data_IF_451006570871
#
_entry.id   IF_451006570871
#
_cell.length_a   1.000
_cell.length_b   1.000
_cell.length_c   1.000
_cell.angle_alpha   90.00
_cell.angle_beta   90.00
_cell.angle_gamma   90.00
#
_symmetry.space_group_name_H-M   'P 1'
#
loop_
_entity.id
_entity.type
_entity.pdbx_description
1 polymer ?
#
# COMPACT_ATOMS: atom_id res chain seq x y z
N UNK A 1 16.10 -2.34 0.42
CA UNK A 1 15.70 -2.14 1.25
C UNK A 1 15.08 -2.62 2.21
N UNK A 2 15.33 -2.33 3.57
CA UNK A 2 15.46 -3.38 4.41
C UNK A 2 13.54 -3.92 5.06
N UNK A 3 13.74 -5.04 5.79
CA UNK A 3 12.14 -5.39 6.19
C UNK A 3 11.45 -4.74 6.87
N UNK A 4 11.64 -3.76 7.38
CA UNK A 4 10.79 -2.61 7.75
C UNK A 4 10.55 -1.50 7.54
N UNK A 5 11.37 -1.23 6.19
CA UNK A 5 10.96 -0.33 5.57
C UNK A 5 9.80 -0.81 4.33
N UNK A 6 10.73 -2.09 3.94
CA UNK A 6 9.49 -2.82 2.93
C UNK A 6 8.17 -2.95 3.71
N UNK A 7 8.32 -3.04 4.32
CA UNK A 7 6.75 -3.85 5.40
C UNK A 7 5.89 -2.70 5.58
N UNK A 8 6.49 -0.91 5.79
CA UNK A 8 5.76 0.21 6.05
C UNK A 8 5.20 0.82 4.51
N UNK A 9 6.24 0.64 3.50
CA UNK A 9 6.16 0.64 2.12
C UNK A 9 5.13 0.29 1.46
N UNK A 10 4.70 -0.83 1.54
CA UNK A 10 3.52 -1.66 1.74
C UNK A 10 2.38 -1.16 2.25
N UNK A 11 2.41 -0.86 3.21
CA UNK A 11 1.25 -0.36 3.83
C UNK A 11 0.85 0.71 3.06
N UNK A 12 2.11 1.78 3.08
CA UNK A 12 1.19 2.95 2.68
C UNK A 12 0.94 3.00 1.00
N UNK A 13 1.31 1.70 0.66
CA UNK A 13 1.24 2.35 -1.07
C UNK A 13 -0.36 1.49 -1.23
N UNK A 14 -0.80 0.62 0.07
CA UNK A 14 -2.29 0.11 -0.39
C UNK A 14 -3.00 1.12 0.45
N UNK A 15 -2.77 2.32 1.48
CA UNK A 15 -3.47 2.86 1.89
C UNK A 15 -3.72 4.02 0.65
N UNK A 16 -3.08 4.28 -0.25
CA UNK A 16 -3.37 5.28 -1.23
C UNK A 16 -3.96 4.44 -2.11
N UNK A 17 -3.61 3.29 -2.89
CA UNK A 17 -4.43 2.54 -3.58
C UNK A 17 -6.38 2.40 -3.13
N UNK A 18 -6.31 2.68 -1.91
CA UNK A 18 -7.56 2.80 -1.58
C UNK A 18 -8.34 3.55 -1.60
N UNK A 19 -7.89 4.61 -0.92
CA UNK A 19 -8.91 5.42 -0.35
C UNK A 19 -8.87 6.54 -1.65
N UNK A 20 -10.71 6.74 -1.25
CA UNK A 20 -11.19 7.81 -2.01
C UNK A 20 -12.25 8.54 -1.08
N UNK A 21 -12.64 9.19 -1.99
CA UNK A 21 -13.52 10.85 -1.21
C UNK A 21 -12.66 11.30 -0.07
N UNK A 22 -13.16 11.05 0.66
CA UNK A 22 -13.06 12.10 2.18
C UNK A 22 -12.17 11.40 2.82
N UNK A 23 -11.72 9.70 2.97
CA UNK A 23 -10.88 8.92 3.30
C UNK A 23 -9.59 9.22 2.91
N UNK A 24 -9.51 9.65 1.46
CA UNK A 24 -8.27 10.41 0.82
C UNK A 24 -7.96 11.05 1.34
N UNK A 25 -8.45 12.04 1.55
CA UNK A 25 -8.20 13.50 2.48
C UNK A 25 -7.92 13.43 4.40
N UNK A 26 -8.70 11.97 4.75
CA UNK A 26 -8.23 11.72 5.75
C UNK A 26 -6.80 11.24 6.00
N UNK A 27 -6.46 10.27 4.64
CA UNK A 27 -4.85 9.99 4.34
C UNK A 27 -3.95 10.81 4.15
N UNK A 28 -4.09 12.01 3.22
CA UNK A 28 -3.52 12.58 2.99
C UNK A 28 -2.60 13.68 4.59
N UNK A 29 -4.16 13.97 5.63
CA UNK A 29 -3.66 14.73 6.40
C UNK A 29 -2.70 13.83 6.95
N UNK A 30 -3.46 12.60 7.33
CA UNK A 30 -2.78 11.83 8.64
C UNK A 30 -1.18 11.88 8.11
N UNK A 31 -0.76 11.47 6.60
CA UNK A 31 0.67 11.86 6.14
C UNK A 31 1.05 12.87 6.30
N UNK A 32 0.82 13.92 6.13
CA UNK A 32 1.27 15.49 6.60
C UNK A 32 1.54 15.76 7.90
N UNK A 33 0.53 15.32 8.40
CA UNK A 33 0.13 15.64 10.14
C UNK A 33 1.53 15.32 10.55
N UNK A 34 1.78 13.91 10.19
CA UNK A 34 2.83 13.04 10.98
C UNK A 34 4.19 13.46 10.53
N UNK A 35 4.35 13.92 9.10
CA UNK A 35 5.41 14.12 8.30
C UNK A 35 6.27 15.79 8.80
N UNK A 36 5.57 16.58 8.96
CA UNK A 36 5.66 17.83 9.30
C UNK A 36 5.02 18.72 10.56
N UNK A 37 4.37 17.93 11.22
CA UNK A 37 3.96 18.38 13.14
C UNK A 37 3.32 19.42 13.01
N UNK A 38 3.55 20.31 13.58
CA UNK A 38 3.30 22.06 14.04
C UNK A 38 3.13 22.38 12.28
N UNK A 39 4.52 22.38 11.76
CA UNK A 39 4.05 22.83 10.10
C UNK A 39 3.17 23.19 9.49
N UNK A 40 2.78 21.61 9.57
CA UNK A 40 1.28 21.62 8.30
C UNK A 40 0.20 21.44 9.42
N UNK A 41 -0.49 22.71 8.58
CA UNK A 41 -2.13 23.05 9.31
C UNK A 41 -2.85 22.53 8.44
N UNK A 42 -3.81 21.12 9.05
CA UNK A 42 -4.61 20.50 8.72
C UNK A 42 -6.43 21.71 8.61
N UNK A 43 -6.80 21.57 7.46
CA UNK A 43 -8.29 22.39 7.06
C UNK A 43 -9.38 21.85 7.58
N UNK A 44 -10.03 21.82 8.29
CA UNK A 44 -11.42 21.60 8.48
C UNK A 44 -12.89 22.61 8.27
N UNK A 45 -13.74 22.10 7.60
CA UNK A 45 -14.71 22.72 7.11
C UNK A 45 -15.24 23.38 8.35
N UNK A 46 -15.62 24.72 8.62
CA UNK A 46 -16.25 25.08 9.58
C UNK A 46 -17.48 25.96 9.38
N UNK A 47 -18.89 24.62 9.49
CA UNK A 47 -20.10 25.49 9.75
C UNK A 47 -20.78 25.54 8.12
N UNK A 48 -21.52 26.81 7.82
CA UNK A 48 -21.72 27.04 6.32
C UNK A 48 -20.43 27.53 5.66
N UNK A 49 -19.41 27.85 6.14
CA UNK A 49 -17.93 28.92 5.88
C UNK A 49 -17.59 27.74 5.29
N UNK A 50 -17.60 26.45 5.27
CA UNK A 50 -16.95 25.16 4.27
C UNK A 50 -15.68 25.51 4.48
N UNK A 51 -14.60 24.73 3.84
CA UNK A 51 -13.02 24.83 3.79
C UNK A 51 -11.99 26.08 2.95
N UNK A 52 -12.71 26.67 2.58
CA UNK A 52 -12.44 28.10 1.60
C UNK A 52 -12.05 27.25 1.04
N UNK A 53 -11.37 26.34 0.17
CA UNK A 53 -10.34 25.62 -1.10
C UNK A 53 -9.22 25.54 -0.89
N UNK A 54 -9.32 25.09 1.03
CA UNK A 54 -8.04 24.52 1.52
C UNK A 54 -8.10 23.55 2.02
N UNK A 55 -7.60 22.23 1.81
CA UNK A 55 -7.49 20.89 2.15
C UNK A 55 -6.24 21.07 3.43
N UNK A 56 -5.73 21.53 3.16
CA UNK A 56 -4.35 21.30 4.14
C UNK A 56 -3.03 22.61 3.52
N UNK A 57 -2.58 23.52 4.69
CA UNK A 57 -1.72 24.12 4.24
C UNK A 57 -0.10 23.77 4.96
N UNK A 58 1.15 24.68 4.43
CA UNK A 58 2.33 23.98 4.99
C UNK A 58 2.81 25.26 5.00
N UNK A 59 3.23 25.56 6.57
CA UNK A 59 3.22 26.86 6.27
C UNK A 59 4.76 27.23 5.64
N UNK A 60 5.56 26.51 6.18
CA UNK A 60 7.38 26.85 5.76
C UNK A 60 7.64 27.15 4.56
N UNK A 61 6.37 26.21 3.62
CA UNK A 61 6.85 26.31 2.20
C UNK A 61 5.98 27.51 1.48
N UNK A 62 4.94 27.73 2.55
CA UNK A 62 3.50 28.67 1.75
C UNK A 62 3.14 28.06 0.93
N UNK A 63 2.75 26.99 1.08
CA UNK A 63 2.14 25.69 0.04
C UNK A 63 0.32 25.58 0.44
N UNK A 64 0.10 25.40 -0.42
CA UNK A 64 -1.53 25.42 -0.01
C UNK A 64 -1.95 24.14 -1.11
N UNK A 65 -2.74 23.01 -0.57
CA UNK A 65 -3.04 21.83 -0.83
C UNK A 65 -4.29 22.24 -1.24
N UNK A 66 -5.01 20.97 -2.27
CA UNK A 66 -6.22 20.87 -2.58
C UNK A 66 -6.42 19.59 -3.21
N UNK A 67 -7.35 18.77 -2.31
CA UNK A 67 -7.20 16.93 -2.07
C UNK A 67 -8.23 17.02 -3.26
N UNK A 68 -7.84 16.14 -4.54
CA UNK A 68 -9.23 15.52 -5.20
C UNK A 68 -8.88 13.78 -5.51
N UNK A 69 -9.43 13.23 -5.42
CA UNK A 69 -9.35 11.29 -4.88
C UNK A 69 -10.86 10.84 -5.01
N UNK A 70 -11.52 11.36 -6.52
CA UNK A 70 -12.88 10.81 -7.00
C UNK A 70 -12.79 8.87 -7.04
N UNK A 71 -13.99 8.40 -6.75
CA UNK A 71 -14.21 6.89 -6.99
C UNK A 71 -13.58 6.76 -8.34
N UNK A 72 -13.64 7.73 -9.28
CA UNK A 72 -13.51 7.24 -11.16
C UNK A 72 -12.87 8.63 -11.26
N UNK A 73 -11.55 8.86 -12.08
CA UNK A 73 -11.41 10.01 -12.09
C UNK A 73 -11.48 10.26 -13.60
N UNK A 74 -12.51 11.44 -13.83
CA UNK A 74 -12.78 11.72 -15.09
C UNK A 74 -12.08 13.18 -15.22
N UNK A 75 -11.29 13.33 -16.34
CA UNK A 75 -10.78 14.24 -17.22
C UNK A 75 -11.58 16.00 -16.59
N UNK A 76 -13.07 15.53 -17.37
CA UNK A 76 -13.96 16.71 -17.36
C UNK A 76 -14.22 17.43 -16.15
N UNK A 77 -14.26 16.60 -14.84
CA UNK A 77 -14.34 16.84 -13.68
C UNK A 77 -13.06 17.07 -12.73
N UNK A 78 -11.97 17.13 -13.02
CA UNK A 78 -10.76 16.70 -12.64
C UNK A 78 -10.61 18.34 -12.94
N UNK A 79 -10.47 19.03 -14.65
CA UNK A 79 -10.33 20.16 -14.92
C UNK A 79 -10.90 21.17 -14.46
N UNK A 80 -12.16 20.75 -14.17
CA UNK A 80 -13.38 21.76 -13.45
C UNK A 80 -13.33 22.17 -12.13
N UNK A 81 -12.70 20.91 -11.02
CA UNK A 81 -11.93 21.29 -9.94
C UNK A 81 -10.97 21.82 -9.78
N UNK A 82 -9.99 21.64 -10.61
CA UNK A 82 -8.90 22.18 -10.27
C UNK A 82 -8.84 24.00 -10.48
N UNK A 83 -10.04 24.28 -11.75
CA UNK A 83 -10.37 25.43 -12.05
C UNK A 83 -10.82 25.80 -10.57
N UNK A 84 -11.88 25.67 -10.32
CA UNK A 84 -12.64 26.01 -9.11
C UNK A 84 -11.92 26.12 -8.23
N UNK A 85 -11.30 25.18 -7.73
CA UNK A 85 -10.70 25.75 -6.78
C UNK A 85 -9.54 26.32 -6.37
N UNK A 86 -8.48 26.00 -7.55
CA UNK A 86 -7.25 26.89 -7.99
C UNK A 86 -7.98 28.98 -7.55
N UNK A 87 -8.73 29.12 -8.43
CA UNK A 87 -9.28 30.15 -8.23
C UNK A 87 -9.75 30.91 -6.62
N UNK A 88 -10.54 29.62 -6.28
CA UNK A 88 -11.18 30.59 -4.83
C UNK A 88 -10.39 30.11 -3.79
N UNK A 89 -9.01 29.36 -4.14
CA UNK A 89 -8.09 29.53 -3.24
C UNK A 89 -7.30 30.90 -2.92
N UNK A 90 -7.04 31.29 -4.83
CA UNK A 90 -6.23 32.98 -4.65
C UNK A 90 -7.46 33.81 -4.23
N UNK A 91 -8.33 33.67 -4.63
CA UNK A 91 -9.58 34.70 -3.27
C UNK A 91 -9.59 35.04 -1.86
N UNK A 92 -9.74 33.76 -1.41
CA UNK A 92 -9.24 34.06 0.28
C UNK A 92 -7.90 33.59 0.53
N UNK A 93 -7.10 33.15 -0.09
CA UNK A 93 -5.41 32.86 0.49
C UNK A 93 -4.64 33.54 -0.48
N UNK A 94 -4.76 34.29 -1.54
CA UNK A 94 -3.72 34.65 -2.60
C UNK A 94 -2.22 35.09 -1.79
N UNK A 95 -2.42 35.53 -0.49
CA UNK A 95 -1.53 36.84 -0.10
C UNK A 95 -0.35 35.44 0.81
N UNK A 96 -1.31 34.32 1.17
CA UNK A 96 -0.30 33.26 2.19
C UNK A 96 0.36 32.36 1.16
N UNK A 97 -0.12 32.21 0.08
CA UNK A 97 0.83 30.99 -0.42
C UNK A 97 1.19 31.53 -1.84
N UNK A 98 2.29 30.96 -2.40
CA UNK A 98 2.89 30.81 -4.00
C UNK A 98 3.60 29.61 -4.64
N UNK A 99 2.84 28.81 -3.27
CA UNK A 99 3.04 27.02 -4.06
C UNK A 99 1.78 27.01 -4.09
N UNK A 100 1.07 26.31 -4.98
CA UNK A 100 -0.58 24.95 -5.03
C UNK A 100 -0.22 23.90 -5.52
N UNK A 101 -0.94 23.10 -4.78
CA UNK A 101 -0.40 21.46 -5.16
C UNK A 101 -1.81 20.83 -5.13
N UNK A 102 -2.26 20.44 -6.32
CA UNK A 102 -3.24 19.23 -6.91
C UNK A 102 -2.95 17.96 -6.48
N UNK A 103 -3.35 17.32 -5.29
CA UNK A 103 -3.18 16.18 -4.56
C UNK A 103 -4.18 15.04 -5.35
N UNK A 104 -4.07 13.68 -5.80
CA UNK A 104 -4.85 13.00 -6.27
C UNK A 104 -4.40 11.77 -6.51
N UNK A 105 -5.21 10.88 -6.73
CA UNK A 105 -5.54 9.30 -6.47
C UNK A 105 -5.68 8.17 -7.71
N UNK A 106 -4.81 9.11 -8.58
CA UNK A 106 -4.82 8.62 -10.20
C UNK A 106 -3.62 7.70 -10.03
N UNK A 107 -4.00 6.51 -10.05
CA UNK A 107 -2.48 5.49 -9.80
C UNK A 107 -1.84 5.50 -11.49
N UNK A 108 -2.51 5.55 -12.79
CA UNK A 108 -1.64 5.49 -13.82
C UNK A 108 -1.41 6.98 -14.31
N UNK A 109 -1.29 7.76 -13.80
CA UNK A 109 -0.89 9.36 -13.78
C UNK A 109 -2.44 10.19 -14.06
N UNK A 110 -1.72 11.25 -14.54
CA UNK A 110 -3.26 12.58 -14.81
C UNK A 110 -3.34 12.04 -16.23
N UNK A 111 -4.25 12.03 -16.64
CA UNK A 111 -4.88 12.56 -18.30
C UNK A 111 -3.91 13.77 -18.91
N UNK A 112 -3.45 13.83 -20.66
CA UNK A 112 -2.62 14.82 -20.68
C UNK A 112 -3.82 16.36 -20.97
N UNK A 113 -4.44 16.22 -21.12
CA UNK A 113 -5.14 17.32 -20.63
C UNK A 113 -5.41 18.47 -19.12
N UNK A 114 -5.12 17.41 -18.52
CA UNK A 114 -5.29 18.18 -17.20
C UNK A 114 -3.60 18.54 -16.80
N UNK A 115 -2.94 17.84 -17.62
CA UNK A 115 -1.45 18.38 -16.98
C UNK A 115 -1.11 19.55 -17.93
N UNK A 116 -1.54 19.79 -19.10
CA UNK A 116 -1.61 20.70 -20.29
C UNK A 116 -2.22 22.03 -19.21
N UNK A 117 -3.54 21.23 -18.77
CA UNK A 117 -4.05 22.98 -17.80
C UNK A 117 -3.25 23.25 -16.90
N UNK A 118 -2.89 22.44 -15.68
CA UNK A 118 -1.68 22.64 -14.60
C UNK A 118 -0.74 23.33 -15.36
N UNK A 119 0.10 23.26 -16.38
CA UNK A 119 0.96 23.98 -16.89
C UNK A 119 0.60 25.76 -17.69
N UNK A 120 -0.16 25.41 -17.74
CA UNK A 120 -0.93 26.86 -18.99
C UNK A 120 -1.84 27.25 -17.82
N UNK A 121 -2.16 26.80 -16.21
CA UNK A 121 -2.47 27.74 -15.25
C UNK A 121 -1.10 28.55 -14.51
N UNK A 122 0.02 27.50 -14.28
CA UNK A 122 1.25 28.20 -14.04
C UNK A 122 1.89 29.02 -14.84
N UNK A 123 1.89 28.73 -15.91
CA UNK A 123 2.01 30.16 -17.32
C UNK A 123 1.52 31.44 -16.95
N UNK A 124 0.06 31.29 -17.00
CA UNK A 124 -0.73 32.54 -16.42
C UNK A 124 -0.67 33.30 -15.14
N UNK A 125 0.25 32.73 -13.95
CA UNK A 125 0.25 32.94 -12.22
C UNK A 125 1.99 33.07 -12.30
N UNK A 126 2.96 33.36 -12.70
CA UNK A 126 3.87 33.56 -12.94
C UNK A 126 4.64 33.46 -11.42
N UNK A 127 3.91 34.35 -10.46
CA UNK A 127 4.43 34.47 -8.95
C UNK A 127 3.27 32.80 -7.92
N UNK A 128 2.96 32.11 -8.78
CA UNK A 128 2.45 30.80 -8.04
C UNK A 128 2.99 29.28 -8.95
N UNK A 129 3.60 28.86 -7.97
CA UNK A 129 4.00 27.41 -8.61
C UNK A 129 2.62 26.38 -8.58
N UNK A 130 2.18 25.63 -9.76
CA UNK A 130 1.14 24.50 -9.50
C UNK A 130 1.99 23.47 -9.96
N UNK A 131 1.54 22.12 -8.99
CA UNK A 131 1.85 21.31 -8.99
C UNK A 131 1.06 20.05 -8.73
N UNK A 132 1.04 18.89 -9.70
CA UNK A 132 0.28 17.86 -9.51
C UNK A 132 1.59 16.80 -8.31
N UNK A 133 0.03 16.90 -7.63
CA UNK A 133 1.06 15.80 -6.41
C UNK A 133 0.00 14.26 -6.54
N UNK A 134 0.89 13.22 -6.54
CA UNK A 134 0.08 11.58 -6.58
C UNK A 134 1.05 10.80 -5.78
N UNK A 135 1.18 9.39 -6.44
CA UNK A 135 1.52 8.39 -5.53
C UNK A 135 3.21 8.60 -4.73
N UNK A 136 4.03 9.17 -5.92
CA UNK A 136 5.56 9.57 -5.25
C UNK A 136 5.71 10.55 -4.65
N UNK A 137 4.94 11.79 -5.04
CA UNK A 137 5.52 13.00 -4.19
C UNK A 137 4.84 12.41 -2.39
N UNK A 138 3.48 11.87 -2.90
CA UNK A 138 3.22 11.35 -1.34
C UNK A 138 4.39 10.16 -0.90
N UNK A 139 4.74 9.56 -1.46
CA UNK A 139 5.78 8.41 -1.17
C UNK A 139 7.05 8.90 -0.83
N UNK A 140 7.43 10.27 -1.37
CA UNK A 140 8.51 10.84 -0.72
C UNK A 140 8.34 11.71 0.30
N UNK A 141 7.12 12.42 0.49
CA UNK A 141 7.01 12.21 2.08
C UNK A 141 6.87 11.10 3.31
N UNK A 142 6.27 10.87 2.51
CA UNK A 142 6.14 9.16 3.75
C UNK A 142 7.49 8.24 4.11
N UNK A 143 8.68 8.71 3.22
CA UNK A 143 9.70 8.47 3.27
C UNK A 143 10.77 9.11 4.91
N UNK A 144 10.10 10.18 5.23
CA UNK A 144 10.32 11.83 6.16
C UNK A 144 9.73 10.94 7.50
N UNK A 145 8.93 10.09 7.80
CA UNK A 145 8.23 9.74 9.11
C UNK A 145 9.42 8.66 9.59
N UNK A 146 9.36 8.64 10.93
CA UNK A 146 10.18 8.12 11.72
C UNK A 146 9.42 6.60 11.77
N UNK A 147 10.23 5.78 12.15
CA UNK A 147 9.71 4.65 12.48
C UNK A 147 8.57 3.99 13.47
N UNK A 148 8.63 4.91 14.72
CA UNK A 148 7.59 5.58 15.71
C UNK A 148 6.60 5.75 15.24
N UNK A 149 6.35 7.01 13.99
CA UNK A 149 5.06 7.30 13.69
C UNK A 149 4.88 6.52 12.39
N UNK A 150 5.86 5.55 11.96
CA UNK A 150 5.19 4.52 10.92
C UNK A 150 4.59 3.31 12.01
N UNK A 151 5.19 3.09 13.13
CA UNK A 151 4.64 2.41 14.10
C UNK A 151 2.87 2.43 14.47
N UNK A 152 2.94 3.90 14.78
CA UNK A 152 1.60 4.43 15.16
C UNK A 152 0.45 4.57 14.46
N UNK A 153 0.56 4.51 13.26
CA UNK A 153 0.22 4.74 11.61
C UNK A 153 -0.56 3.07 11.50
N UNK A 154 0.80 2.33 11.17
CA UNK A 154 0.55 0.98 10.57
C UNK A 154 0.58 -0.40 11.13
N UNK A 155 0.84 0.06 12.54
CA UNK A 155 1.01 -1.08 13.58
C UNK A 155 2.61 -1.94 13.31
N UNK A 156 3.15 -2.31 14.34
CA UNK A 156 5.03 -2.77 14.71
C UNK A 156 4.69 -3.58 13.21
N UNK A 157 5.97 -2.93 12.67
CA UNK A 157 6.71 -3.80 11.84
C UNK A 157 7.15 -4.89 12.12
N UNK A 158 7.82 -6.12 11.24
CA UNK A 158 8.75 -7.04 11.78
C UNK A 158 10.12 -6.69 11.79
N UNK A 159 11.02 -6.74 12.06
CA UNK A 159 12.51 -6.25 12.09
C UNK A 159 13.28 -7.68 11.95
N UNK A 160 14.70 -7.14 11.30
CA UNK A 160 16.03 -8.26 11.94
C UNK A 160 15.96 -8.72 12.83
N UNK A 161 15.54 -8.24 14.15
CA UNK A 161 15.58 -9.39 14.98
C UNK A 161 14.79 -10.31 15.25
N UNK A 162 13.19 -9.58 15.29
CA UNK A 162 11.90 -10.62 15.32
C UNK A 162 12.18 -11.79 14.00
N UNK A 163 12.38 -11.26 12.71
CA UNK A 163 12.76 -12.72 11.89
C UNK A 163 13.94 -13.16 12.91
N UNK A 164 15.18 -13.19 13.14
CA UNK A 164 15.45 -14.14 13.98
C UNK A 164 15.53 -15.19 15.40
N UNK A 165 14.30 -14.15 16.00
CA UNK A 165 13.83 -14.98 17.09
C UNK A 165 12.84 -15.38 16.37
N UNK A 166 12.12 -15.60 15.07
CA UNK A 166 10.94 -16.13 15.10
C UNK A 166 11.14 -17.95 15.07
N UNK A 167 10.11 -18.69 16.11
CA UNK A 167 9.98 -19.76 16.45
C UNK A 167 8.66 -20.69 15.91
N UNK A 168 8.88 -21.52 16.26
CA UNK A 168 8.02 -23.10 16.13
C UNK A 168 6.21 -22.35 16.45
N UNK A 169 6.31 -22.00 17.78
CA UNK A 169 4.81 -21.71 18.29
C UNK A 169 4.30 -19.92 17.49
N UNK A 170 5.44 -19.54 16.59
CA UNK A 170 4.29 -18.51 16.81
C UNK A 170 4.27 -18.70 14.74
N UNK A 171 4.56 -19.71 14.06
CA UNK A 171 4.26 -19.75 12.81
C UNK A 171 2.47 -21.13 13.34
N UNK A 172 3.04 -21.67 14.41
CA UNK A 172 1.76 -22.60 14.89
C UNK A 172 0.75 -21.96 14.33
N UNK A 173 0.99 -20.94 15.40
CA UNK A 173 -0.36 -19.57 15.46
C UNK A 173 -1.10 -19.61 14.51
N UNK A 174 -0.34 -19.24 13.07
CA UNK A 174 -0.36 -18.92 12.05
C UNK A 174 -1.45 -20.06 10.85
N UNK A 175 -1.10 -20.66 11.06
CA UNK A 175 -1.19 -21.90 10.73
C UNK A 175 -2.49 -22.93 11.21
N UNK A 176 -2.94 -22.78 12.75
CA UNK A 176 -3.50 -23.07 13.21
C UNK A 176 -5.09 -22.34 13.00
N UNK A 177 -4.82 -21.18 12.90
CA UNK A 177 -5.90 -20.01 12.56
C UNK A 177 -6.26 -20.63 11.37
N UNK A 178 -5.50 -20.82 9.80
CA UNK A 178 -5.68 -21.07 8.80
C UNK A 178 -6.40 -22.50 8.94
N UNK A 179 -6.53 -23.32 9.54
CA UNK A 179 -6.99 -24.82 9.35
C UNK A 179 -8.30 -24.80 9.34
N UNK A 180 -8.87 -24.31 9.84
CA UNK A 180 -10.53 -23.81 9.68
C UNK A 180 -11.05 -23.35 8.51
N UNK A 181 -10.07 -22.71 7.74
CA UNK A 181 -10.30 -22.00 6.27
C UNK A 181 -9.34 -23.18 4.99
N UNK A 182 -9.03 -23.93 5.42
CA UNK A 182 -8.19 -25.38 4.69
C UNK A 182 -9.49 -26.12 3.77
N UNK A 183 -9.07 -26.76 2.46
CA UNK A 183 -10.42 -27.21 1.59
C UNK A 183 -9.91 -28.02 1.22
N UNK A 184 -10.70 -29.17 1.14
CA UNK A 184 -9.89 -30.77 0.68
C UNK A 184 -9.87 -30.69 -0.68
N UNK A 185 -8.56 -31.52 -0.85
CA UNK A 185 -7.93 -31.53 -2.23
C UNK A 185 -8.76 -32.08 -3.33
N UNK A 186 -9.32 -31.51 -4.35
CA UNK A 186 -9.89 -31.94 -5.22
C UNK A 186 -9.00 -32.61 -6.58
N UNK A 187 -8.16 -32.20 -6.08
CA UNK A 187 -6.37 -32.46 -7.18
C UNK A 187 -4.97 -32.80 -6.55
N UNK A 188 -4.80 -33.35 -8.00
CA UNK A 188 -3.06 -33.56 -7.29
C UNK A 188 -2.32 -32.57 -7.30
N UNK A 189 -1.29 -31.90 -6.69
CA UNK A 189 -0.16 -30.84 -6.90
C UNK A 189 0.49 -31.75 -7.74
N UNK A 190 1.52 -30.55 -8.51
CA UNK A 190 2.07 -30.80 -9.42
C UNK A 190 3.45 -30.32 -9.07
N UNK A 191 4.66 -30.42 -9.39
CA UNK A 191 5.84 -29.82 -9.13
C UNK A 191 6.14 -28.89 -9.86
N UNK A 192 6.87 -27.86 -9.52
CA UNK A 192 7.18 -26.64 -9.63
C UNK A 192 8.33 -25.90 -10.09
N UNK A 193 9.17 -25.56 -10.77
CA UNK A 193 10.12 -24.62 -11.50
C UNK A 193 10.20 -23.36 -10.58
N UNK A 194 11.71 -22.83 -10.68
CA UNK A 194 11.92 -21.57 -9.74
C UNK A 194 12.22 -20.57 -10.38
N UNK A 195 11.78 -18.99 -10.34
CA UNK A 195 11.89 -18.01 -10.62
C UNK A 195 10.37 -17.13 -11.12
N UNK A 196 9.91 -15.91 -9.91
CA UNK A 196 8.94 -15.42 -9.58
C UNK A 196 8.54 -13.59 -9.96
N UNK A 197 9.54 -13.39 -9.30
CA UNK A 197 9.96 -12.16 -8.95
C UNK A 197 9.53 -10.90 -10.60
N UNK A 198 10.10 -11.33 -11.19
CA UNK A 198 10.03 -10.41 -12.86
C UNK A 198 8.89 -10.84 -13.34
N UNK A 199 8.26 -11.95 -13.01
CA UNK A 199 7.14 -12.16 -14.07
C UNK A 199 5.64 -11.58 -13.90
N UNK A 200 5.33 -10.98 -12.82
CA UNK A 200 3.97 -10.93 -12.04
C UNK A 200 4.20 -9.26 -11.74
N UNK A 201 4.77 -8.20 -12.37
CA UNK A 201 5.18 -6.74 -12.02
C UNK A 201 4.95 -6.65 -10.20
N UNK A 202 5.92 -7.14 -9.84
CA UNK A 202 6.11 -7.03 -8.19
C UNK A 202 6.87 -6.37 -7.56
N UNK A 203 6.27 -5.11 -7.05
CA UNK A 203 7.25 -3.80 -6.63
C UNK A 203 8.49 -4.76 -5.78
N UNK A 204 9.57 -4.03 -5.78
CA UNK A 204 10.66 -4.24 -5.18
C UNK A 204 10.25 -4.00 -3.54
N UNK A 205 9.04 -3.79 -3.15
CA UNK A 205 8.56 -3.82 -1.67
C UNK A 205 8.51 -5.50 -1.20
N UNK A 206 7.52 -5.59 -2.25
CA UNK A 206 6.55 -6.77 -1.99
C UNK A 206 7.66 -7.93 -2.33
N UNK A 207 8.40 -7.60 -3.37
CA UNK A 207 9.77 -8.66 -3.29
C UNK A 207 10.95 -9.11 -2.43
N UNK A 208 11.00 -7.80 -1.70
CA UNK A 208 12.10 -7.69 -0.18
C UNK A 208 11.02 -8.35 1.24
N UNK A 209 9.90 -8.48 0.78
CA UNK A 209 9.30 -8.92 2.28
C UNK A 209 9.26 -10.78 1.74
N UNK A 210 8.64 -11.28 0.37
CA UNK A 210 8.68 -12.71 0.17
C UNK A 210 10.57 -13.23 0.50
N UNK A 211 11.29 -12.42 -0.08
CA UNK A 211 12.60 -13.01 0.02
C UNK A 211 12.81 -12.92 1.84
N UNK A 212 12.55 -12.07 2.84
CA UNK A 212 12.36 -11.85 3.78
C UNK A 212 11.94 -13.81 4.49
N UNK A 213 10.72 -13.28 4.51
CA UNK A 213 10.00 -14.84 4.29
C UNK A 213 10.68 -16.12 4.07
N UNK A 214 10.99 -16.28 2.66
CA UNK A 214 11.73 -17.09 2.32
C UNK A 214 12.60 -17.81 3.44
N UNK A 215 13.82 -16.90 3.69
CA UNK A 215 14.52 -17.21 4.96
C UNK A 215 13.77 -18.05 6.32
N UNK A 216 12.49 -17.87 6.65
CA UNK A 216 12.03 -18.85 7.77
C UNK A 216 10.91 -20.14 7.04
N UNK A 217 11.08 -19.95 5.75
CA UNK A 217 9.91 -20.93 4.94
C UNK A 217 10.75 -22.72 5.21
N UNK A 218 11.63 -22.82 5.81
CA UNK A 218 11.99 -24.18 6.14
C UNK A 218 11.31 -24.51 7.73
N UNK A 219 11.58 -22.96 8.11
CA UNK A 219 10.65 -23.55 9.64
C UNK A 219 9.09 -23.38 9.50
N UNK A 220 8.45 -23.36 8.20
CA UNK A 220 7.34 -24.05 7.99
C UNK A 220 7.24 -25.16 7.54
N UNK A 221 8.22 -25.82 6.31
CA UNK A 221 8.07 -27.25 6.43
C UNK A 221 8.40 -27.75 7.30
N UNK A 222 9.05 -27.83 8.45
CA UNK A 222 9.58 -28.78 9.25
C UNK A 222 8.27 -28.56 10.40
N UNK A 223 7.29 -27.49 10.26
CA UNK A 223 6.03 -27.71 11.01
C UNK A 223 4.67 -28.89 10.53
N UNK A 224 4.91 -28.65 9.20
CA UNK A 224 4.01 -30.21 8.45
C UNK A 224 4.85 -30.68 8.48
N UNK A 225 6.20 -31.37 8.92
CA UNK A 225 6.57 -32.64 8.54
C UNK A 225 6.64 -33.13 10.07
N UNK A 226 5.98 -32.09 11.08
CA UNK A 226 5.81 -32.91 12.77
C UNK A 226 4.64 -32.42 13.11
N UNK A 227 3.59 -31.84 12.38
CA UNK A 227 2.22 -31.89 12.81
C UNK A 227 1.53 -33.20 12.91
N UNK A 228 0.61 -33.11 13.53
CA UNK A 228 -0.57 -34.79 13.42
C UNK A 228 -1.08 -34.93 12.23
N UNK A 229 -1.26 -33.67 11.23
CA UNK A 229 -2.43 -33.80 10.34
C UNK A 229 -1.24 -33.81 8.81
N UNK A 230 -0.88 -34.49 7.99
CA UNK A 230 0.06 -34.60 7.36
C UNK A 230 -0.73 -34.13 6.16
N UNK A 231 -2.08 -34.17 6.04
CA UNK A 231 -2.54 -33.09 4.72
C UNK A 231 -3.14 -31.95 4.87
N UNK A 232 -2.63 -30.89 5.95
CA UNK A 232 -2.94 -30.17 6.28
C UNK A 232 -2.01 -28.85 5.35
N UNK A 233 -0.77 -29.39 4.55
CA UNK A 233 -0.38 -28.64 4.43
C UNK A 233 -0.87 -28.41 2.81
N UNK A 234 -1.40 -29.65 2.23
CA UNK A 234 -1.90 -29.76 1.15
C UNK A 234 -2.99 -29.10 0.71
N UNK A 235 -3.97 -29.53 2.29
CA UNK A 235 -5.90 -28.71 1.87
C UNK A 235 -5.10 -26.80 1.97
N UNK A 236 -4.31 -26.53 2.41
CA UNK A 236 -3.80 -25.11 2.79
C UNK A 236 -3.17 -24.55 1.38
N UNK A 237 -2.44 -25.39 0.68
CA UNK A 237 -2.21 -25.16 -0.52
C UNK A 237 -3.07 -25.13 -1.85
N UNK A 238 -4.12 -25.72 -1.90
CA UNK A 238 -5.55 -25.59 -2.31
C UNK A 238 -5.98 -24.44 -1.99
N UNK A 239 -6.29 -24.10 -0.43
CA UNK A 239 -6.93 -22.54 -0.19
C UNK A 239 -6.28 -21.46 -0.88
N UNK A 240 -4.91 -21.25 -0.67
CA UNK A 240 -4.06 -19.97 -1.30
C UNK A 240 -3.86 -20.20 -2.66
N UNK A 241 -4.47 -21.22 -3.51
CA UNK A 241 -4.64 -20.89 -4.51
C UNK A 241 -6.09 -20.16 -5.06
N UNK A 242 -7.13 -21.21 -4.51
CA UNK A 242 -8.30 -20.34 -4.48
C UNK A 242 -8.64 -18.95 -4.28
N UNK A 243 -8.01 -18.72 -2.87
CA UNK A 243 -7.85 -17.14 -2.61
C UNK A 243 -7.31 -16.43 -3.87
N UNK A 244 -5.78 -16.77 -4.29
CA UNK A 244 -4.71 -15.84 -5.40
C UNK A 244 -6.15 -15.92 -6.31
N UNK A 245 -6.26 -16.92 -7.15
CA UNK A 245 -7.32 -17.07 -8.35
C UNK A 245 -8.47 -16.03 -8.06
N UNK A 246 -9.26 -15.94 -6.92
CA UNK A 246 -10.43 -15.12 -6.60
C UNK A 246 -9.58 -13.43 -6.96
N UNK A 247 -8.72 -13.30 -6.86
CA UNK A 247 -7.96 -12.06 -6.45
C UNK A 247 -7.72 -11.40 -7.86
N UNK A 248 -7.03 -12.56 -8.53
CA UNK A 248 -6.13 -11.84 -9.77
C UNK A 248 -6.86 -11.83 -10.63
N UNK A 249 -6.49 -10.20 -11.73
CA UNK A 249 -7.28 -9.45 -12.46
C UNK A 249 -8.22 -9.04 -11.62
N UNK A 250 -8.39 -8.74 -10.81
CA UNK A 250 -9.44 -7.90 -10.00
C UNK A 250 -8.61 -6.77 -9.49
N UNK A 251 -7.10 -6.95 -9.40
CA UNK A 251 -6.67 -5.69 -8.60
C UNK A 251 -4.83 -5.82 -9.24
N UNK A 252 -4.14 -4.84 -8.40
CA UNK A 252 -2.96 -4.56 -8.70
C UNK A 252 -1.87 -5.98 -8.00
N UNK A 253 -0.85 -6.77 -8.40
CA UNK A 253 -0.03 -7.54 -7.90
C UNK A 253 0.05 -7.18 -6.41
N UNK A 254 0.36 -5.77 -5.78
CA UNK A 254 0.73 -5.79 -4.67
C UNK A 254 -0.39 -5.56 -3.78
N UNK A 255 -1.58 -5.17 -3.94
CA UNK A 255 -2.83 -5.33 -3.55
C UNK A 255 -2.96 -6.45 -3.18
N UNK A 256 -3.16 -7.51 -4.03
CA UNK A 256 -3.20 -9.06 -3.78
C UNK A 256 -2.37 -9.33 -2.83
N UNK A 257 -1.05 -9.16 -3.35
CA UNK A 257 -0.22 -9.92 -1.96
C UNK A 257 -0.56 -9.37 -0.67
N UNK A 258 -1.01 -7.81 -0.32
CA UNK A 258 -1.73 -7.25 1.16
C UNK A 258 -3.24 -8.24 1.19
N UNK A 259 -4.24 -8.26 0.51
CA UNK A 259 -4.94 -9.06 0.99
C UNK A 259 -4.32 -10.69 1.04
N UNK A 260 -3.67 -11.12 0.30
CA UNK A 260 -3.20 -12.25 1.08
C UNK A 260 -2.66 -12.37 2.10
N UNK A 261 -2.01 -11.02 2.61
CA UNK A 261 -1.53 -10.93 3.92
C UNK A 261 -2.63 -10.51 4.61
N UNK A 262 -3.68 -10.47 4.64
CA UNK A 262 -4.47 -9.93 5.88
C UNK A 262 -5.29 -11.29 5.96
N UNK A 263 -5.36 -12.51 4.94
CA UNK A 263 -6.27 -13.50 5.10
C UNK A 263 -5.34 -14.43 5.89
N UNK A 264 -3.91 -14.45 5.49
CA UNK A 264 -3.27 -15.31 6.29
C UNK A 264 -2.84 -14.57 7.81
N UNK A 265 -2.67 -13.48 7.90
CA UNK A 265 -2.54 -13.12 9.50
C UNK A 265 -4.26 -13.00 10.28
N UNK A 266 -5.48 -13.33 9.81
CA UNK A 266 -6.36 -13.57 10.47
C UNK A 266 -6.55 -12.05 11.16
N UNK A 267 -7.39 -12.27 12.25
CA UNK A 267 -8.12 -11.64 13.40
C UNK A 267 -6.90 -11.59 14.95
N UNK A 268 -5.86 -12.11 14.55
CA UNK A 268 -4.84 -11.76 15.27
C UNK A 268 -3.97 -11.19 14.88
N UNK A 269 -4.08 -10.11 13.96
CA UNK A 269 -2.61 -9.39 13.39
C UNK A 269 -2.12 -8.16 14.99
N UNK A 270 -1.12 -8.03 14.43
CA UNK A 270 -0.55 -6.68 15.11
C UNK A 270 0.59 -6.79 15.97
N UNK A 271 1.24 -8.21 16.21
CA UNK A 271 2.83 -7.91 17.00
C UNK A 271 3.20 -8.42 15.79
N UNK A 272 4.71 -8.16 16.10
CA UNK A 272 5.68 -8.16 15.12
C UNK A 272 6.34 -9.61 14.53
N UNK A 273 5.85 -10.77 15.58
CA UNK A 273 6.10 -12.05 15.67
C UNK A 273 5.41 -12.75 14.64
N UNK A 274 4.00 -12.05 14.93
CA UNK A 274 2.90 -12.92 14.14
C UNK A 274 3.27 -12.18 12.67
N UNK A 275 3.26 -10.77 12.56
CA UNK A 275 3.47 -10.39 11.08
C UNK A 275 4.61 -11.36 10.41
N UNK A 276 5.94 -11.32 10.98
CA UNK A 276 6.83 -12.61 10.88
C UNK A 276 6.38 -13.91 10.05
N UNK A 277 5.83 -13.93 11.00
CA UNK A 277 4.91 -15.69 10.66
C UNK A 277 4.12 -15.45 9.61
N UNK A 278 3.29 -15.09 9.46
CA UNK A 278 2.86 -14.54 8.27
C UNK A 278 3.18 -14.09 7.25
N UNK A 279 4.74 -13.36 7.20
CA UNK A 279 5.53 -13.80 5.74
C UNK A 279 5.76 -14.80 5.57
N UNK A 280 6.42 -15.65 6.35
CA UNK A 280 6.88 -16.94 6.19
C UNK A 280 6.34 -17.72 5.85
N UNK A 281 4.75 -17.60 5.73
CA UNK A 281 3.98 -19.16 5.43
C UNK A 281 3.44 -18.20 4.26
N UNK A 282 3.63 -17.05 3.49
CA UNK A 282 2.73 -16.75 2.59
C UNK A 282 4.35 -16.72 1.20
N UNK A 283 5.70 -16.83 1.91
CA UNK A 283 6.77 -17.01 1.48
C UNK A 283 6.81 -18.21 0.88
N UNK A 284 6.35 -19.33 1.89
CA UNK A 284 6.45 -20.96 1.78
C UNK A 284 5.45 -21.21 0.59
N UNK A 285 4.52 -20.87 0.68
CA UNK A 285 2.89 -21.12 -0.44
C UNK A 285 3.58 -20.49 -1.91
N UNK A 286 4.58 -18.93 -1.72
CA UNK A 286 5.02 -18.78 -2.90
C UNK A 286 6.11 -18.85 -3.99
N UNK A 287 6.80 -20.23 -3.30
CA UNK A 287 7.86 -21.00 -3.47
C UNK A 287 7.34 -22.10 -3.91
N UNK A 288 6.58 -23.13 -3.45
CA UNK A 288 5.72 -24.05 -3.93
C UNK A 288 4.72 -23.57 -5.22
N UNK A 289 4.85 -22.44 -5.36
CA UNK A 289 3.75 -22.05 -6.57
C UNK A 289 2.69 -22.36 -6.63
N UNK A 290 2.12 -21.99 -5.31
CA UNK A 290 0.38 -21.99 -5.15
C UNK A 290 -0.30 -20.89 -4.86
N UNK A 291 0.68 -19.49 -5.11
CA UNK A 291 0.38 -17.78 -5.58
C UNK A 291 1.02 -17.37 -6.50
N UNK A 292 0.65 -16.63 -7.19
CA UNK A 292 1.65 -15.88 -8.25
C UNK A 292 2.26 -16.59 -9.45
N UNK A 293 1.76 -16.12 -10.57
CA UNK A 293 2.54 -16.63 -11.85
C UNK A 293 3.83 -17.35 -11.85
N UNK A 294 3.87 -17.89 -13.03
CA UNK A 294 5.36 -18.28 -13.79
C UNK A 294 5.92 -17.06 -14.64
N UNK A 295 7.19 -16.89 -14.62
CA UNK A 295 7.85 -16.51 -16.00
C UNK A 295 7.48 -17.21 -17.39
N UNK A 296 6.84 -16.53 -17.99
CA UNK A 296 6.79 -17.42 -19.87
C UNK A 296 7.94 -17.42 -20.08
N UNK A 297 8.37 -18.52 -20.32
CA UNK A 297 9.41 -18.94 -21.19
C UNK A 297 9.68 -18.12 -22.43
N UNK A 298 10.48 -17.53 -22.71
CA UNK A 298 10.59 -16.97 -23.75
C UNK A 298 11.15 -17.58 -25.11
N UNK A 299 10.70 -18.68 -24.94
CA UNK A 299 10.86 -19.63 -26.24
C UNK A 299 9.34 -20.00 -26.64
N UNK A 300 8.44 -19.93 -26.44
CA UNK A 300 7.38 -20.27 -27.12
C UNK A 300 6.60 -19.24 -27.29
#
# INVERSE_FOLDING_TARGET
MNLQDAYYGLKFENAFLRARGDEFQTFFERLMGLAYKADFMACRPWGRQGDRKNDGFLKSERRLFQVYAPNEMEATKAIAKIKEDFEGARVHWGEHFDKWSFVHNATDGLPPHVQMLILDFEKANQDITLEPWGLEELRSIFRRLSPDDCALWFGIAPTERTKVQLGFKDIQVVLESLAGKATSPITAVRDVPSGKIEANDISETVASLIKNGMVKAPLVSAFFDSWHDETLGERLAVAFRSEYEHLRGTMHPNQIFSELQAWVGGGQRGTAEHEMAVLAVLAYYFERCDIFEEPRDPRR
#
